data_IF_450802138120
#
_entry.id   IF_450802138120
#
_cell.length_a   1.000
_cell.length_b   1.000
_cell.length_c   1.000
_cell.angle_alpha   90.00
_cell.angle_beta   90.00
_cell.angle_gamma   90.00
#
_symmetry.space_group_name_H-M   'P 1'
#
loop_
_entity.id
_entity.type
_entity.pdbx_description
1 polymer ?
#
# COMPACT_ATOMS: atom_id res chain seq x y z
N UNK A 1 -19.21 -1.61 -22.26
CA UNK A 1 -18.81 -1.89 -21.21
C UNK A 1 -19.62 -0.85 -20.51
N UNK A 2 -20.70 -1.17 -19.37
CA UNK A 2 -21.00 -0.45 -17.81
C UNK A 2 -20.35 -0.14 -16.88
N UNK A 3 -20.24 1.49 -17.03
CA UNK A 3 -19.14 2.25 -15.46
C UNK A 3 -19.28 1.27 -14.98
N UNK A 4 -18.36 0.96 -13.98
CA UNK A 4 -18.13 -0.01 -12.58
C UNK A 4 -18.74 1.35 -11.43
N UNK A 5 -19.99 1.02 -10.60
CA UNK A 5 -20.68 1.64 -9.81
C UNK A 5 -19.59 1.22 -8.19
N UNK A 6 -19.81 2.44 -7.72
CA UNK A 6 -19.21 2.52 -6.39
C UNK A 6 -19.11 1.01 -5.93
N UNK A 7 -20.47 0.57 -5.71
CA UNK A 7 -20.51 -0.42 -4.87
C UNK A 7 -20.03 -1.91 -5.33
N UNK A 8 -19.57 -2.12 -6.66
CA UNK A 8 -18.91 -2.92 -7.24
C UNK A 8 -17.06 -2.85 -6.97
N UNK A 9 -16.87 -1.29 -6.78
CA UNK A 9 -15.58 -1.19 -6.58
C UNK A 9 -15.25 -2.10 -4.79
N UNK A 10 -16.00 -0.89 -4.17
CA UNK A 10 -15.73 -1.48 -2.45
C UNK A 10 -15.61 -3.50 -2.73
N UNK A 11 -16.57 -3.84 -2.83
CA UNK A 11 -16.69 -5.16 -2.87
C UNK A 11 -15.49 -5.96 -3.21
N UNK A 12 -15.10 -5.16 -4.51
CA UNK A 12 -13.75 -5.79 -5.37
C UNK A 12 -12.68 -5.81 -4.20
N UNK A 13 -12.22 -4.94 -3.61
CA UNK A 13 -11.81 -4.05 -2.63
C UNK A 13 -11.74 -4.96 -1.14
N UNK A 14 -12.49 -5.23 -0.92
CA UNK A 14 -12.60 -5.60 0.66
C UNK A 14 -12.24 -7.51 -0.30
N UNK A 15 -12.55 -7.87 -1.26
CA UNK A 15 -12.34 -9.30 -1.86
C UNK A 15 -10.83 -9.62 -1.79
N UNK A 16 -9.91 -8.35 -2.02
CA UNK A 16 -9.02 -8.33 -2.84
C UNK A 16 -7.50 -8.18 -1.35
N UNK A 17 -8.11 -7.57 -0.22
CA UNK A 17 -8.15 -7.04 1.19
C UNK A 17 -7.65 -8.60 1.50
N UNK A 18 -8.99 -9.16 1.68
CA UNK A 18 -9.71 -10.44 2.53
C UNK A 18 -8.37 -11.82 1.73
N UNK A 19 -8.42 -11.54 0.16
CA UNK A 19 -7.20 -12.59 -0.33
C UNK A 19 -5.71 -12.85 -0.07
N UNK A 20 -5.57 -11.31 0.17
CA UNK A 20 -4.04 -10.97 0.77
C UNK A 20 -4.09 -11.22 1.90
N UNK A 21 -5.06 -11.09 2.87
CA UNK A 21 -5.15 -11.80 4.15
C UNK A 21 -4.56 -13.14 4.47
N UNK A 22 -5.03 -13.84 3.71
CA UNK A 22 -5.13 -15.78 3.47
C UNK A 22 -3.34 -15.88 3.16
N UNK A 23 -2.98 -14.78 2.58
CA UNK A 23 -1.90 -15.32 1.95
C UNK A 23 -0.61 -14.62 3.28
N UNK A 24 -1.40 -13.70 3.96
CA UNK A 24 0.01 -13.54 4.97
C UNK A 24 -0.23 -14.71 5.85
N UNK A 25 -1.32 -15.32 6.56
CA UNK A 25 -1.73 -16.18 7.31
C UNK A 25 -1.01 -17.78 6.76
N UNK A 26 -0.74 -17.44 5.12
CA UNK A 26 -0.25 -18.80 4.79
C UNK A 26 1.91 -18.45 4.83
N UNK A 27 2.19 -17.36 4.66
CA UNK A 27 2.94 -17.13 5.38
C UNK A 27 4.00 -16.85 6.53
N UNK A 28 2.81 -16.79 7.59
CA UNK A 28 3.12 -17.27 8.96
C UNK A 28 2.90 -18.24 9.14
N UNK A 29 1.77 -19.08 8.99
CA UNK A 29 2.24 -21.07 8.62
C UNK A 29 3.69 -21.01 8.49
N UNK A 30 3.83 -20.85 6.99
CA UNK A 30 5.49 -21.54 6.58
C UNK A 30 6.04 -20.71 7.94
N UNK A 31 6.35 -19.98 8.41
CA UNK A 31 7.22 -19.15 8.84
C UNK A 31 7.56 -20.36 10.09
N UNK A 32 6.08 -20.70 11.15
CA UNK A 32 6.12 -21.32 12.35
C UNK A 32 6.86 -22.98 12.01
N UNK A 33 6.38 -23.46 10.07
CA UNK A 33 6.92 -24.78 9.92
C UNK A 33 8.32 -25.09 9.84
N UNK A 34 9.11 -23.97 9.69
CA UNK A 34 10.77 -24.09 8.93
C UNK A 34 11.26 -22.81 10.19
N UNK A 35 12.00 -23.74 10.82
CA UNK A 35 12.58 -23.20 12.79
C UNK A 35 13.93 -22.72 12.25
N UNK A 36 14.34 -22.20 11.06
CA UNK A 36 15.65 -21.34 10.60
C UNK A 36 14.92 -20.10 9.89
N UNK A 37 14.73 -18.90 10.96
CA UNK A 37 14.34 -17.45 10.09
C UNK A 37 14.94 -16.42 10.05
N UNK A 38 15.82 -16.05 9.31
CA UNK A 38 16.45 -14.79 8.61
C UNK A 38 15.05 -13.84 8.17
N UNK A 39 13.95 -14.35 7.79
CA UNK A 39 12.95 -13.35 6.93
C UNK A 39 12.57 -11.93 7.89
N UNK A 40 12.94 -11.88 9.13
CA UNK A 40 12.06 -10.94 9.87
C UNK A 40 11.67 -9.13 8.85
N UNK A 41 12.94 -8.89 8.23
CA UNK A 41 11.91 -7.49 7.55
C UNK A 41 11.59 -7.64 5.92
N UNK A 42 11.42 -9.12 5.60
CA UNK A 42 10.31 -9.54 4.28
C UNK A 42 9.22 -9.38 4.95
N UNK A 43 9.11 -9.90 6.32
CA UNK A 43 7.47 -10.09 6.44
C UNK A 43 7.35 -8.91 7.62
N UNK A 44 8.18 -8.32 7.63
CA UNK A 44 7.46 -6.60 8.68
C UNK A 44 7.36 -5.80 7.20
N UNK A 45 7.95 -5.95 6.32
CA UNK A 45 7.32 -5.17 5.36
C UNK A 45 5.47 -5.46 4.80
N UNK A 46 5.76 -6.43 4.80
CA UNK A 46 4.66 -7.67 3.99
C UNK A 46 3.17 -6.76 5.02
N UNK A 47 3.70 -7.02 6.62
CA UNK A 47 2.57 -6.70 7.41
C UNK A 47 2.04 -5.18 7.10
N UNK A 48 3.73 -4.53 7.39
CA UNK A 48 3.22 -2.95 7.06
C UNK A 48 2.54 -2.50 5.42
N UNK A 49 2.65 -3.15 4.60
CA UNK A 49 1.87 -3.36 3.16
C UNK A 49 0.08 -3.25 3.53
N UNK A 50 0.44 -4.35 4.12
CA UNK A 50 -0.67 -4.77 4.46
C UNK A 50 -2.11 -4.15 5.20
N UNK A 51 -1.71 -3.45 6.14
CA UNK A 51 -2.35 -2.67 7.25
C UNK A 51 -2.57 -1.42 6.56
N UNK A 52 -1.41 -0.82 5.90
CA UNK A 52 -2.26 0.21 4.10
C UNK A 52 -3.30 -0.42 3.53
N UNK A 53 -3.22 -1.14 2.91
CA UNK A 53 -4.01 -1.61 2.07
C UNK A 53 -5.46 -1.83 3.02
N UNK A 54 -5.18 -2.45 4.38
CA UNK A 54 -6.90 -2.14 5.09
C UNK A 54 -6.96 -0.63 5.33
N UNK A 55 -6.17 -0.22 5.71
CA UNK A 55 -6.56 1.40 6.30
C UNK A 55 -7.09 2.56 4.54
N UNK A 56 -6.71 1.77 3.50
CA UNK A 56 -7.38 2.82 2.60
C UNK A 56 -8.61 1.74 2.35
N UNK A 57 -8.95 0.61 2.24
CA UNK A 57 -9.91 -0.24 1.78
C UNK A 57 -11.63 0.63 2.87
N UNK A 58 -10.73 0.80 4.48
CA UNK A 58 -11.38 0.82 5.72
C UNK A 58 -11.48 2.90 4.98
N UNK A 59 -10.59 3.39 4.25
CA UNK A 59 -10.81 4.86 4.03
C UNK A 59 -12.05 5.05 2.73
N UNK A 60 -12.13 3.82 1.91
CA UNK A 60 -13.37 4.05 0.65
C UNK A 60 -14.38 3.66 1.19
N UNK A 61 -14.24 2.77 2.35
CA UNK A 61 -16.13 2.30 2.41
C UNK A 61 -16.48 3.79 3.29
N UNK A 62 -15.54 4.14 4.13
CA UNK A 62 -15.92 5.84 4.34
C UNK A 62 -16.94 6.90 3.67
N UNK A 63 -15.81 6.88 2.48
CA UNK A 63 -16.00 7.81 1.50
C UNK A 63 -17.19 7.69 0.91
N UNK A 64 -17.27 6.12 0.35
CA UNK A 64 -18.90 5.93 0.23
C UNK A 64 -19.92 5.93 0.85
N UNK A 65 -19.51 5.63 2.43
CA UNK A 65 -21.01 6.35 3.38
C UNK A 65 -21.50 7.78 3.36
N UNK A 66 -20.47 8.37 3.15
CA UNK A 66 -20.58 9.86 2.90
C UNK A 66 -21.51 10.41 1.18
N UNK A 67 -21.21 9.33 0.69
CA UNK A 67 -21.91 10.00 -0.60
C UNK A 67 -21.00 9.98 -1.66
N UNK A 68 -19.63 10.05 -1.60
CA UNK A 68 -18.66 10.63 -2.48
C UNK A 68 -18.27 9.70 -3.42
N UNK A 69 -19.25 8.21 -3.34
CA UNK A 69 -19.09 7.46 -4.33
C UNK A 69 -20.25 7.21 -4.96
N UNK A 70 -21.38 8.28 -5.35
CA UNK A 70 -22.62 7.83 -5.83
C UNK A 70 -22.47 8.78 -6.98
N UNK A 71 -23.35 7.90 -7.50
CA UNK A 71 -23.60 8.15 -9.30
C UNK A 71 -24.22 9.57 -9.42
N UNK A 72 -23.90 10.53 -8.80
CA UNK A 72 -23.90 11.77 -8.70
C UNK A 72 -23.03 12.12 -9.37
N UNK A 73 -23.16 13.42 -10.27
CA UNK A 73 -21.88 14.43 -11.23
C UNK A 73 -20.92 15.03 -10.03
N UNK A 74 -19.63 14.21 -10.41
CA UNK A 74 -18.55 14.99 -9.54
C UNK A 74 -18.84 16.68 -9.32
N UNK A 75 -19.38 17.32 -10.07
CA UNK A 75 -19.82 18.66 -10.48
C UNK A 75 -20.95 18.95 -9.12
N UNK A 76 -21.28 18.45 -8.59
CA UNK A 76 -22.11 18.56 -7.05
C UNK A 76 -21.92 18.06 -5.92
N UNK A 77 -20.92 17.60 -5.86
CA UNK A 77 -20.75 17.57 -4.46
C UNK A 77 -19.84 18.50 -4.18
N UNK A 78 -19.92 19.47 -3.15
CA UNK A 78 -19.71 20.17 -1.95
C UNK A 78 -18.53 19.43 -1.06
N UNK A 79 -17.36 19.63 -1.45
CA UNK A 79 -16.15 18.50 -0.75
C UNK A 79 -16.30 19.50 0.30
N UNK A 80 -17.10 18.46 1.71
CA UNK A 80 -16.75 18.64 2.67
C UNK A 80 -15.60 18.58 3.51
N UNK A 81 -14.69 19.24 4.49
CA UNK A 81 -13.37 19.43 5.35
C UNK A 81 -13.65 17.74 5.11
N UNK A 82 -14.56 17.28 6.16
CA UNK A 82 -13.86 15.83 6.49
C UNK A 82 -13.88 14.81 4.98
N UNK A 83 -14.45 14.93 3.93
CA UNK A 83 -14.54 14.34 2.99
C UNK A 83 -12.56 14.30 2.52
N UNK A 84 -12.62 15.32 2.10
CA UNK A 84 -11.05 16.02 1.84
C UNK A 84 -10.02 15.34 2.85
N UNK A 85 -10.39 15.33 4.01
CA UNK A 85 -8.96 14.56 4.56
C UNK A 85 -9.42 13.70 4.57
N UNK A 86 -10.53 12.68 4.79
CA UNK A 86 -10.71 10.99 4.14
C UNK A 86 -9.51 10.62 2.86
N UNK A 87 -9.68 11.57 2.16
CA UNK A 87 -9.22 11.36 0.29
C UNK A 87 -7.76 11.45 0.69
N UNK A 88 -7.27 12.93 1.45
CA UNK A 88 -5.79 13.09 1.99
C UNK A 88 -5.35 11.86 2.68
N UNK A 89 -6.22 10.72 3.49
CA UNK A 89 -5.38 9.98 3.88
C UNK A 89 -5.30 9.10 3.44
N UNK A 90 -6.39 8.65 2.29
CA UNK A 90 -6.52 7.31 2.08
C UNK A 90 -4.83 7.55 0.53
N UNK A 91 -4.71 8.86 -0.05
CA UNK A 91 -3.85 8.98 -0.57
C UNK A 91 -2.31 8.41 -0.32
N UNK A 92 -2.08 9.12 1.31
CA UNK A 92 -1.47 8.99 2.11
C UNK A 92 -0.41 7.35 1.61
N UNK A 93 -1.77 6.85 2.50
CA UNK A 93 -1.92 5.17 2.73
C UNK A 93 -1.55 4.25 1.22
N UNK A 94 -2.10 4.70 -0.02
CA UNK A 94 -1.87 4.19 -1.17
C UNK A 94 -0.40 4.57 -1.53
N UNK A 95 0.03 5.44 -1.46
CA UNK A 95 1.20 6.00 -1.99
C UNK A 95 2.53 5.21 -0.98
N UNK A 96 2.79 5.37 0.18
CA UNK A 96 3.21 4.60 1.24
C UNK A 96 3.06 3.45 1.23
N UNK A 97 1.93 2.64 1.00
CA UNK A 97 1.43 1.28 1.09
C UNK A 97 1.66 0.42 -0.41
N UNK A 98 2.09 1.30 -1.21
CA UNK A 98 2.56 0.47 -2.69
C UNK A 98 4.08 0.14 -2.54
N UNK A 99 5.20 0.81 -1.83
CA UNK A 99 6.32 0.33 -2.11
C UNK A 99 6.37 -0.78 -0.73
N UNK A 100 5.60 -0.50 0.40
CA UNK A 100 5.85 -2.15 1.19
C UNK A 100 5.93 -3.52 0.50
N UNK A 101 5.12 -3.74 -0.03
CA UNK A 101 5.38 -5.48 -1.07
C UNK A 101 6.42 -5.17 -1.86
N UNK A 102 6.77 -4.04 -2.39
CA UNK A 102 8.29 -3.82 -3.06
C UNK A 102 9.19 -4.27 -2.72
N UNK A 103 9.54 -3.65 -0.99
CA UNK A 103 10.47 -3.94 0.26
C UNK A 103 10.51 -5.43 0.40
N UNK A 104 9.50 -5.92 0.52
CA UNK A 104 9.13 -6.88 1.13
C UNK A 104 9.72 -8.36 -0.13
N UNK A 105 9.51 -8.18 -1.03
CA UNK A 105 10.23 -8.77 -2.40
C UNK A 105 11.27 -8.65 -2.31
N UNK A 106 12.42 -7.82 -2.35
CA UNK A 106 13.28 -7.32 -2.67
C UNK A 106 14.41 -7.68 -1.06
N UNK A 107 13.82 -7.63 -0.38
CA UNK A 107 14.66 -7.90 1.63
C UNK A 107 14.29 -9.59 1.13
N UNK A 108 13.57 -10.13 0.57
CA UNK A 108 13.31 -11.91 0.18
C UNK A 108 14.34 -12.16 -0.49
N UNK A 109 14.51 -11.40 -1.20
CA UNK A 109 15.73 -11.52 -2.62
C UNK A 109 17.44 -11.80 -2.13
N UNK A 110 17.58 -10.44 -1.17
CA UNK A 110 18.76 -10.29 -0.57
C UNK A 110 19.10 -11.72 0.33
N UNK A 111 17.81 -12.29 1.26
CA UNK A 111 18.26 -13.38 1.61
C UNK A 111 17.90 -14.79 0.69
N UNK A 112 17.74 -14.40 -0.16
CA UNK A 112 17.79 -15.88 -1.12
C UNK A 112 18.68 -16.02 -1.88
N UNK A 113 19.24 -14.95 -2.69
CA UNK A 113 20.47 -14.80 -3.57
C UNK A 113 21.51 -14.70 -2.99
N UNK A 114 22.36 -15.82 -3.21
CA UNK A 114 23.91 -16.13 -1.98
C UNK A 114 24.95 -14.96 -2.91
N UNK A 115 25.58 -14.50 -2.24
CA UNK A 115 26.39 -13.69 -2.31
C UNK A 115 27.57 -13.74 -3.23
N UNK A 116 27.42 -15.49 -3.68
CA UNK A 116 28.64 -15.79 -4.67
C UNK A 116 28.28 -15.62 -6.44
N UNK A 117 26.77 -15.06 -6.75
CA UNK A 117 26.81 -14.46 -7.86
C UNK A 117 26.55 -12.89 -7.52
N UNK A 118 27.74 -12.41 -8.21
CA UNK A 118 27.68 -10.48 -7.82
C UNK A 118 27.03 -9.87 -8.73
N UNK A 119 27.46 -10.01 -9.93
CA UNK A 119 26.46 -9.42 -10.61
C UNK A 119 25.06 -9.39 -10.49
N UNK A 120 24.11 -10.84 -10.08
CA UNK A 120 23.26 -10.75 -9.82
C UNK A 120 22.78 -9.67 -8.21
N UNK A 121 23.68 -9.63 -7.46
CA UNK A 121 23.77 -8.61 -6.39
C UNK A 121 23.55 -7.18 -6.67
N UNK A 122 24.93 -7.07 -7.79
CA UNK A 122 24.95 -5.55 -7.93
C UNK A 122 23.58 -5.52 -8.60
N UNK A 123 22.83 -6.27 -9.66
CA UNK A 123 21.57 -5.98 -9.95
C UNK A 123 20.64 -5.64 -8.92
N UNK A 124 20.40 -6.36 -7.81
CA UNK A 124 19.27 -6.32 -6.65
C UNK A 124 19.75 -5.15 -5.75
N UNK A 125 21.09 -4.71 -5.59
CA UNK A 125 21.19 -3.31 -5.35
C UNK A 125 20.74 -1.94 -5.67
N UNK A 126 20.86 -2.41 -7.13
CA UNK A 126 20.41 -0.82 -7.81
C UNK A 126 19.30 -0.78 -8.19
N UNK A 127 18.12 -1.89 -7.58
CA UNK A 127 16.83 -1.84 -7.54
C UNK A 127 16.38 -1.77 -6.41
N UNK A 128 17.39 -1.65 -5.95
CA UNK A 128 16.70 -1.30 -4.31
C UNK A 128 16.77 -0.28 -3.99
N UNK A 129 18.24 0.78 -4.47
CA UNK A 129 18.36 1.49 -4.07
C UNK A 129 17.26 2.37 -5.58
N UNK A 130 16.66 2.52 -5.88
CA UNK A 130 15.91 2.96 -6.97
C UNK A 130 14.70 3.09 -6.45
N UNK A 131 13.97 1.21 -6.01
CA UNK A 131 12.77 1.35 -5.16
C UNK A 131 12.57 2.42 -4.13
N UNK A 132 13.92 2.11 -2.99
CA UNK A 132 13.99 3.43 -2.02
C UNK A 132 13.93 4.78 -2.52
N UNK A 133 14.45 5.32 -3.22
CA UNK A 133 14.86 6.52 -4.26
C UNK A 133 13.35 7.40 -4.28
N UNK A 134 12.94 6.15 -4.88
CA UNK A 134 11.52 6.37 -5.63
C UNK A 134 10.14 6.51 -4.23
N UNK A 135 10.45 5.62 -3.45
CA UNK A 135 9.37 5.39 -1.68
C UNK A 135 9.88 7.04 -0.98
N UNK A 136 10.99 6.95 -1.02
CA UNK A 136 11.55 8.08 -0.61
C UNK A 136 10.99 9.43 -1.24
N UNK A 137 10.74 9.59 -2.64
CA UNK A 137 10.48 11.08 -3.34
C UNK A 137 8.87 10.84 -3.46
N UNK A 138 8.21 9.64 -3.26
CA UNK A 138 6.61 9.91 -2.42
C UNK A 138 6.39 10.38 -1.56
N UNK A 139 6.96 9.73 -0.42
CA UNK A 139 7.21 10.49 1.12
C UNK A 139 7.48 11.99 0.59
N UNK A 140 8.75 11.84 0.28
CA UNK A 140 8.95 13.75 0.36
C UNK A 140 8.06 14.57 -0.43
N UNK A 141 7.70 14.15 -1.78
CA UNK A 141 6.62 14.75 -2.52
C UNK A 141 5.33 15.52 -1.44
N UNK A 142 4.97 14.14 -0.61
CA UNK A 142 3.72 14.03 0.05
C UNK A 142 3.70 15.01 1.18
N UNK A 143 4.52 14.84 1.91
CA UNK A 143 4.75 15.66 3.31
C UNK A 143 5.85 16.96 3.36
N UNK A 144 6.70 17.31 2.63
CA UNK A 144 7.65 18.18 2.45
C UNK A 144 7.30 19.09 1.87
N UNK A 145 6.80 18.58 0.23
CA UNK A 145 6.29 19.57 -0.90
C UNK A 145 5.21 20.27 -0.98
N UNK A 146 4.05 19.40 -0.42
CA UNK A 146 2.70 19.75 -0.29
C UNK A 146 3.03 21.27 0.54
N UNK A 147 2.14 22.18 0.83
CA UNK A 147 1.78 23.30 1.29
C UNK A 147 1.33 22.81 2.73
N UNK A 148 1.57 23.55 4.00
CA UNK A 148 1.30 22.55 5.53
C UNK A 148 -0.20 22.33 5.67
N UNK A 149 -0.17 20.87 5.97
CA UNK A 149 -1.50 20.17 5.98
C UNK A 149 -2.43 20.74 6.32
N UNK A 150 -2.30 21.90 7.19
CA UNK A 150 -3.29 23.12 8.07
C UNK A 150 -4.31 23.42 6.79
N UNK A 151 -3.32 23.76 5.77
CA UNK A 151 -4.06 24.68 4.36
C UNK A 151 -4.50 24.17 3.59
N UNK A 152 -4.94 22.76 3.56
CA UNK A 152 -5.31 21.94 3.01
C UNK A 152 -7.13 21.19 2.58
N UNK A 153 -7.47 22.16 4.15
CA UNK A 153 -9.13 22.33 3.95
C UNK A 153 -9.47 23.74 4.46
#
# INVERSE_FOLDING_TARGET
MSPVTGESAIVLEWTFVALSASFLLMRIFAAHLKITRQYRLADAFCYAGYACSLAIAICDTMLYSYGAVSPLPYSEMVPTETIIKICFTATNFYNIGLFFPKASILAFYFDFIPITYPRLRQALVVVAIYVACAGATTFLSGFVWCPQISDNW
#
